data_IF_152544654124
#
_entry.id   IF_152544654124
#
_cell.length_a   1.000
_cell.length_b   1.000
_cell.length_c   1.000
_cell.angle_alpha   90.00
_cell.angle_beta   90.00
_cell.angle_gamma   90.00
#
_symmetry.space_group_name_H-M   'P 1'
#
loop_
_entity.id
_entity.type
_entity.pdbx_description
1 polymer ?
#
# COMPACT_ATOMS: atom_id res chain seq x y z
N UNK A 1 8.12 3.43 9.71
CA UNK A 1 7.45 2.36 8.73
C UNK A 1 6.17 1.84 9.37
N UNK A 2 5.55 1.19 8.34
CA UNK A 2 4.88 0.23 9.16
C UNK A 2 2.95 0.27 8.06
N UNK A 3 2.86 0.90 6.95
CA UNK A 3 2.08 0.83 6.13
C UNK A 3 0.58 0.79 6.65
N UNK A 4 -0.46 0.52 5.98
CA UNK A 4 -1.95 0.77 6.60
C UNK A 4 -2.04 -0.17 7.92
N UNK A 5 -0.80 -0.87 8.54
CA UNK A 5 -1.26 -1.53 10.09
C UNK A 5 -0.95 -0.72 11.09
N UNK A 6 0.14 -0.22 10.71
CA UNK A 6 0.60 1.27 11.96
C UNK A 6 -0.38 2.43 11.52
N UNK A 7 -1.03 3.02 10.39
CA UNK A 7 -1.90 4.00 10.07
C UNK A 7 -3.11 4.12 10.93
N UNK A 8 -3.76 2.40 10.68
CA UNK A 8 -5.47 1.87 11.58
C UNK A 8 -5.38 1.37 12.48
N UNK A 9 -4.13 1.17 13.34
CA UNK A 9 -3.62 0.48 14.59
C UNK A 9 -4.30 -1.08 14.71
N UNK A 10 -4.58 -2.01 13.27
CA UNK A 10 -4.47 -2.91 13.40
C UNK A 10 -3.28 -4.21 13.65
N UNK A 11 -3.31 -5.20 13.77
CA UNK A 11 -2.07 -6.48 13.48
C UNK A 11 -3.36 -7.47 12.98
N UNK A 12 -2.27 -7.34 11.67
CA UNK A 12 -2.80 -8.54 10.56
C UNK A 12 -2.18 -9.93 11.44
N UNK A 13 -2.98 -11.41 11.30
CA UNK A 13 -2.39 -12.62 11.04
C UNK A 13 -1.59 -12.72 9.61
N UNK A 14 -1.96 -11.86 8.81
CA UNK A 14 -0.86 -12.49 7.77
C UNK A 14 -1.04 -11.09 6.72
N UNK A 15 -0.42 -10.84 6.57
CA UNK A 15 0.15 -9.56 5.72
C UNK A 15 0.97 -9.97 3.62
N UNK A 16 0.34 -9.51 2.68
CA UNK A 16 0.69 -9.79 1.93
C UNK A 16 1.36 -8.25 1.37
N UNK A 17 2.67 -8.01 0.62
CA UNK A 17 3.24 -6.90 0.23
C UNK A 17 3.59 -7.26 -1.12
N UNK A 18 3.51 -6.62 -1.95
CA UNK A 18 3.87 -6.46 -3.40
C UNK A 18 4.04 -5.54 -4.08
N UNK A 19 4.02 -5.22 -5.51
CA UNK A 19 4.23 -3.65 -6.17
C UNK A 19 5.59 -3.27 -6.25
N UNK A 20 5.85 -1.93 -5.21
CA UNK A 20 6.91 -1.41 -5.39
C UNK A 20 7.28 -1.39 -4.18
N UNK A 21 7.27 -2.25 -3.56
CA UNK A 21 8.36 -3.31 -2.13
C UNK A 21 9.67 -4.34 -3.48
N UNK A 22 9.51 -4.34 -4.51
CA UNK A 22 10.52 -4.81 -5.59
C UNK A 22 11.21 -3.97 -6.29
N UNK A 23 11.22 -2.47 -5.80
CA UNK A 23 11.46 -1.25 -6.32
C UNK A 23 11.58 -1.92 -8.11
N UNK A 24 10.50 -1.95 -8.56
CA UNK A 24 10.00 -2.09 -10.52
C UNK A 24 10.96 -3.97 -10.59
N UNK A 25 11.58 -4.34 -10.05
CA UNK A 25 12.04 -5.76 -10.38
C UNK A 25 10.84 -6.41 -10.23
N UNK A 26 10.56 -7.90 -11.06
CA UNK A 26 9.76 -8.74 -11.20
C UNK A 26 10.04 -9.37 -9.74
N UNK A 27 9.29 -10.52 -9.38
CA UNK A 27 8.76 -11.43 -8.26
C UNK A 27 9.33 -10.67 -6.73
N UNK A 28 8.96 -9.46 -6.76
CA UNK A 28 8.90 -8.73 -5.61
C UNK A 28 6.98 -9.12 -5.04
N UNK A 29 6.88 -10.12 -4.36
CA UNK A 29 5.99 -10.24 -3.73
C UNK A 29 6.27 -10.81 -2.33
N UNK A 30 5.88 -10.13 -1.23
CA UNK A 30 6.80 -10.83 0.70
C UNK A 30 5.22 -11.34 1.31
N UNK A 31 5.13 -12.19 1.60
CA UNK A 31 4.39 -12.62 2.72
C UNK A 31 4.99 -12.60 3.88
N UNK A 32 4.44 -12.22 4.55
CA UNK A 32 4.68 -12.18 6.26
C UNK A 32 3.74 -11.97 7.35
N UNK A 33 3.96 -12.06 8.82
CA UNK A 33 3.24 -12.48 9.36
C UNK A 33 3.04 -12.63 10.77
N UNK A 34 2.16 -13.20 11.90
CA UNK A 34 2.85 -13.74 13.02
C UNK A 34 3.48 -15.47 12.74
N UNK A 35 4.62 -15.66 13.07
CA UNK A 35 5.51 -17.15 13.62
C UNK A 35 4.70 -17.85 13.34
N UNK A 36 3.67 -18.36 14.34
CA UNK A 36 2.90 -19.43 14.20
C UNK A 36 2.38 -19.94 13.16
N UNK A 37 2.03 -18.90 12.43
CA UNK A 37 1.51 -19.09 10.69
C UNK A 37 2.46 -19.08 9.84
N UNK A 38 3.65 -18.31 9.83
CA UNK A 38 4.86 -18.72 8.96
C UNK A 38 5.06 -19.96 8.97
N UNK A 39 5.25 -20.37 10.32
CA UNK A 39 6.16 -21.85 10.48
C UNK A 39 5.10 -23.36 9.19
N UNK A 40 4.42 -22.92 8.54
CA UNK A 40 3.32 -23.78 7.84
C UNK A 40 3.47 -23.17 6.79
N UNK A 41 4.66 -22.07 5.70
CA UNK A 41 5.08 -22.06 4.72
C UNK A 41 6.32 -22.83 4.72
N UNK A 42 6.46 -23.56 3.38
CA UNK A 42 7.74 -23.96 3.23
C UNK A 42 8.23 -23.75 1.98
N UNK A 43 9.66 -23.13 1.82
CA UNK A 43 10.63 -22.99 0.62
C UNK A 43 10.88 -24.05 -0.31
N UNK A 44 10.99 -24.63 -0.95
CA UNK A 44 11.64 -25.82 -1.82
C UNK A 44 10.73 -26.86 -1.62
N UNK A 45 10.91 -28.24 -2.18
CA UNK A 45 10.88 -29.12 -2.41
C UNK A 45 10.52 -29.89 -0.87
N UNK A 46 10.90 -29.35 0.09
CA UNK A 46 10.74 -30.12 1.92
C UNK A 46 9.33 -30.80 1.95
N UNK A 47 8.90 -32.53 2.13
CA UNK A 47 8.18 -33.02 1.99
C UNK A 47 7.39 -32.51 3.50
N UNK A 48 6.04 -32.55 3.45
CA UNK A 48 4.98 -32.47 4.26
C UNK A 48 4.05 -31.68 4.41
N UNK A 49 2.82 -31.71 5.29
CA UNK A 49 2.06 -30.61 4.46
C UNK A 49 2.04 -29.11 5.26
N UNK A 50 2.82 -28.74 4.48
CA UNK A 50 3.04 -27.34 4.55
C UNK A 50 2.60 -26.45 3.19
N UNK A 51 2.40 -25.39 3.26
CA UNK A 51 1.70 -24.56 2.07
C UNK A 51 3.57 -24.05 1.78
N UNK A 52 3.20 -24.84 0.43
CA UNK A 52 4.54 -24.51 -1.03
C UNK A 52 4.14 -22.55 -0.96
N UNK A 53 5.44 -22.34 -1.04
CA UNK A 53 5.50 -20.63 -1.19
C UNK A 53 7.15 -20.47 -2.08
N UNK A 54 7.20 -20.29 -3.34
CA UNK A 54 8.15 -20.44 -4.15
C UNK A 54 7.91 -20.32 -5.72
N UNK A 55 8.40 -19.82 -6.34
CA UNK A 55 9.37 -19.97 -7.57
C UNK A 55 10.30 -19.44 -8.40
N UNK A 56 10.48 -20.11 -9.61
CA UNK A 56 11.89 -20.21 -9.90
C UNK A 56 12.86 -18.46 -9.93
N UNK A 57 11.80 -16.98 -9.94
CA UNK A 57 12.47 -16.13 -9.46
C UNK A 57 12.33 -15.51 -7.91
N UNK A 58 11.66 -16.12 -7.57
CA UNK A 58 10.89 -16.01 -5.96
C UNK A 58 12.30 -15.80 -4.68
N UNK A 59 12.78 -14.87 -4.41
CA UNK A 59 13.73 -13.85 -3.25
C UNK A 59 15.23 -14.39 -4.18
N UNK A 60 15.06 -13.88 -5.72
CA UNK A 60 16.17 -14.07 -6.41
C UNK A 60 17.26 -12.30 -5.94
N UNK A 61 18.72 -12.59 -6.03
CA UNK A 61 19.65 -11.57 -4.79
C UNK A 61 19.58 -10.40 -5.46
N UNK A 62 18.95 -9.99 -6.97
CA UNK A 62 18.77 -9.00 -7.63
C UNK A 62 17.57 -7.94 -6.62
N UNK A 63 16.39 -8.60 -7.16
CA UNK A 63 14.79 -8.15 -5.99
C UNK A 63 15.34 -7.72 -4.58
N UNK A 64 16.13 -8.95 -4.16
CA UNK A 64 16.04 -8.66 -2.59
C UNK A 64 16.59 -7.60 -2.56
N UNK A 65 18.06 -7.29 -3.30
CA UNK A 65 18.77 -6.20 -2.82
C UNK A 65 18.46 -5.08 -3.21
N UNK A 66 17.26 -4.28 -4.26
CA UNK A 66 16.84 -3.62 -4.64
C UNK A 66 15.66 -3.21 -3.47
N UNK A 67 15.28 -4.42 -3.22
CA UNK A 67 13.80 -4.04 -2.39
C UNK A 67 14.65 -3.30 -0.88
N UNK A 68 15.84 -4.27 -0.39
CA UNK A 68 16.10 -3.81 0.98
C UNK A 68 16.69 -2.19 0.83
N UNK A 69 17.24 -1.65 -0.60
CA UNK A 69 18.01 -0.61 -0.05
C UNK A 69 16.95 0.15 -0.68
N UNK A 70 15.73 0.30 -1.57
CA UNK A 70 14.62 0.92 -1.76
C UNK A 70 13.69 1.26 -0.22
N UNK A 71 13.59 0.15 0.88
CA UNK A 71 13.07 0.12 2.12
C UNK A 71 13.82 1.10 2.47
N UNK A 72 15.40 1.14 3.15
CA UNK A 72 16.20 1.73 3.67
C UNK A 72 15.95 3.79 3.05
N UNK A 73 15.54 3.60 2.10
CA UNK A 73 15.74 4.98 1.60
C UNK A 73 13.97 5.48 2.11
N UNK A 74 13.58 4.77 1.55
CA UNK A 74 12.08 5.26 2.10
C UNK A 74 12.09 5.48 3.58
N UNK A 75 12.88 4.70 4.49
CA UNK A 75 13.00 4.74 6.02
C UNK A 75 13.76 6.26 6.23
N UNK A 76 14.87 6.32 5.31
CA UNK A 76 16.07 7.49 6.04
C UNK A 76 15.36 8.93 5.18
N UNK A 77 14.66 8.92 3.85
CA UNK A 77 13.88 10.40 3.87
C UNK A 77 12.73 10.38 3.60
N UNK A 78 11.99 9.58 4.82
CA UNK A 78 10.44 9.94 4.84
C UNK A 78 9.62 9.99 4.17
N UNK A 79 10.23 9.54 2.61
CA UNK A 79 9.36 9.41 1.10
C UNK A 79 7.53 9.57 1.58
N UNK A 80 7.22 8.43 2.15
CA UNK A 80 5.91 7.82 2.00
C UNK A 80 5.42 8.97 2.89
N UNK A 81 5.50 9.68 4.17
CA UNK A 81 5.10 11.22 4.72
C UNK A 81 5.05 12.50 3.33
N UNK A 82 6.26 12.23 2.33
CA UNK A 82 6.17 13.80 1.72
C UNK A 82 5.54 12.93 0.47
N UNK A 83 5.54 11.72 0.14
CA UNK A 83 4.23 11.40 -0.87
C UNK A 83 2.71 11.82 -0.37
N UNK A 84 2.27 11.66 0.94
CA UNK A 84 1.33 11.84 1.64
C UNK A 84 0.41 13.42 1.49
N UNK A 85 1.36 14.12 1.93
CA UNK A 85 1.57 15.79 2.18
C UNK A 85 0.89 15.80 0.34
N UNK A 86 2.13 15.48 -0.86
CA UNK A 86 1.58 16.07 -2.24
C UNK A 86 0.62 15.33 -2.20
N UNK A 87 0.15 14.19 -2.16
CA UNK A 87 -1.49 13.55 -2.45
C UNK A 87 -2.37 14.71 -1.74
N UNK A 88 -2.43 15.16 -0.59
CA UNK A 88 -3.80 16.01 0.43
C UNK A 88 -3.96 17.45 -0.83
N UNK A 89 -2.64 18.10 -0.55
CA UNK A 89 -2.23 19.11 -1.63
C UNK A 89 -2.87 19.18 -2.73
N UNK A 90 -2.71 17.99 -3.89
CA UNK A 90 -3.36 17.44 -4.80
C UNK A 90 -4.78 17.60 -4.91
N UNK A 91 -5.70 16.26 -3.85
CA UNK A 91 -7.02 16.15 -3.14
C UNK A 91 -7.69 17.52 -3.38
N UNK A 92 -7.17 18.46 -2.16
CA UNK A 92 -7.37 19.69 -2.06
C UNK A 92 -7.50 20.48 -2.96
N UNK A 93 -6.56 20.71 -3.86
CA UNK A 93 -6.50 21.65 -5.21
C UNK A 93 -7.84 21.37 -6.61
N UNK A 94 -8.28 19.83 -6.32
CA UNK A 94 -8.79 19.45 -7.37
C UNK A 94 -10.24 19.69 -6.47
N UNK A 95 -10.56 19.74 -5.69
CA UNK A 95 -11.85 20.51 -4.82
C UNK A 95 -12.04 21.46 -5.04
N UNK A 96 -10.89 22.60 -4.84
CA UNK A 96 -11.30 23.77 -4.81
C UNK A 96 -11.15 24.06 -7.01
N UNK A 97 -11.24 23.28 -7.41
CA UNK A 97 -11.90 23.48 -8.56
C UNK A 97 -12.96 23.32 -8.96
N UNK A 98 -13.48 22.08 -8.42
CA UNK A 98 -14.76 21.23 -8.31
C UNK A 98 -15.63 22.65 -7.64
N UNK A 99 -14.64 23.19 -6.40
CA UNK A 99 -16.32 24.08 -5.92
C UNK A 99 -17.00 25.43 -6.63
N UNK A 100 -16.16 24.83 -8.27
CA UNK A 100 -16.49 26.33 -9.28
C UNK A 100 -17.60 26.20 -10.23
N UNK A 101 -17.66 24.55 -9.84
CA UNK A 101 -19.27 24.18 -10.69
C UNK A 101 -20.48 24.53 -9.59
N UNK A 102 -21.18 24.51 -9.73
CA UNK A 102 -22.43 24.34 -8.62
C UNK A 102 -23.24 22.78 -8.71
N UNK A 103 -23.23 22.23 -10.11
CA UNK A 103 -24.13 21.07 -10.51
C UNK A 103 -23.34 19.92 -10.94
N UNK A 104 -22.06 19.88 -10.04
CA UNK A 104 -21.21 18.58 -10.02
C UNK A 104 -21.04 17.91 -9.15
N UNK A 105 -21.26 16.61 -9.09
CA UNK A 105 -21.11 15.77 -7.95
C UNK A 105 -19.97 15.45 -8.06
N UNK A 106 -18.70 15.86 -8.03
CA UNK A 106 -17.21 15.72 -8.05
C UNK A 106 -16.44 16.18 -6.32
N UNK A 107 -15.92 14.79 -6.22
CA UNK A 107 -14.79 15.21 -5.20
C UNK A 107 -13.85 14.44 -5.09
N UNK A 108 -12.63 14.84 -4.57
CA UNK A 108 -11.14 13.92 -4.35
C UNK A 108 -10.86 13.36 -2.81
N UNK A 109 -10.56 12.79 -2.76
CA UNK A 109 -9.71 12.15 -1.55
C UNK A 109 -8.30 11.96 -1.55
N UNK A 110 -7.33 11.49 -0.39
CA UNK A 110 -5.86 10.66 -1.01
C UNK A 110 -6.46 9.68 0.52
N UNK A 111 -5.63 8.56 0.24
CA UNK A 111 -4.74 7.75 1.05
C UNK A 111 -3.38 7.52 1.01
N UNK A 112 -2.51 8.63 1.97
CA UNK A 112 -1.09 8.84 1.75
C UNK A 112 -1.29 9.43 0.56
N UNK A 113 -0.18 8.86 -0.03
CA UNK A 113 0.24 9.41 -1.91
C UNK A 113 -0.88 8.94 -2.53
N UNK A 114 -1.49 8.51 -2.65
CA UNK A 114 -3.15 8.07 -3.56
C UNK A 114 -3.81 8.85 -3.33
N UNK A 115 -4.12 9.82 -4.69
CA UNK A 115 -5.42 10.38 -4.78
C UNK A 115 -6.33 9.59 -5.60
N UNK A 116 -7.64 9.97 -5.29
CA UNK A 116 -8.77 8.99 -5.92
C UNK A 116 -9.27 10.50 -6.13
N UNK A 117 -10.01 10.58 -7.08
CA UNK A 117 -11.26 11.43 -7.02
C UNK A 117 -12.49 11.06 -8.31
N UNK A 118 -13.61 11.72 -7.89
CA UNK A 118 -14.55 10.84 -8.33
C UNK A 118 -15.48 11.72 -9.15
N UNK A 119 -16.08 11.06 -10.31
CA UNK A 119 -17.12 12.68 -11.26
C UNK A 119 -18.23 11.96 -11.54
N UNK A 120 -18.78 11.06 -10.30
CA UNK A 120 -20.25 10.69 -10.13
C UNK A 120 -20.54 10.21 -8.14
N UNK A 121 -21.31 10.90 -7.59
CA UNK A 121 -21.71 10.51 -6.41
C UNK A 121 -22.40 9.22 -6.78
N UNK A 122 -21.73 7.76 -6.69
CA UNK A 122 -22.08 6.60 -6.16
C UNK A 122 -23.32 7.07 -4.84
N UNK A 123 -24.49 6.86 -5.58
CA UNK A 123 -25.56 6.80 -4.55
C UNK A 123 -25.14 5.65 -2.96
N UNK A 124 -25.19 6.27 -1.79
CA UNK A 124 -24.29 5.60 -0.77
C UNK A 124 -23.07 5.78 -0.62
N UNK A 125 -22.59 6.11 -0.40
CA UNK A 125 -21.11 6.91 0.47
C UNK A 125 -21.57 8.42 1.50
N UNK A 126 -22.00 7.91 2.84
CA UNK A 126 -21.95 9.34 3.75
C UNK A 126 -20.83 9.19 3.89
N UNK A 127 -20.24 10.39 3.74
CA UNK A 127 -18.89 10.58 4.19
C UNK A 127 -18.71 11.45 5.40
N UNK A 128 -18.79 10.00 6.81
CA UNK A 128 -18.85 10.84 8.27
C UNK A 128 -17.85 12.29 8.18
N UNK A 129 -16.31 12.56 7.82
CA UNK A 129 -15.45 13.15 8.38
C UNK A 129 -15.80 14.63 7.96
N UNK A 130 -17.12 14.74 7.23
CA UNK A 130 -17.12 16.24 6.74
C UNK A 130 -18.24 17.06 7.25
N UNK A 131 -18.58 17.09 8.70
CA UNK A 131 -19.04 17.74 9.87
C UNK A 131 -18.41 17.89 10.79
N UNK A 132 -17.16 18.87 10.67
CA UNK A 132 -16.73 20.39 11.22
C UNK A 132 -16.34 21.45 10.78
#
# INVERSE_FOLDING_TARGET
MGGGQAYYGYEPDLSVFGKIVGHGYPSAAAIGGKEEIMKFCAAGVSGGKRAYSGGTLAANPLTCAAAYHAIKLVEETGATEIAGKAGARLAEGLNQVFEKYENLPWFAYNLGGTVHFHTSCLFGLTLIFLDK
#
